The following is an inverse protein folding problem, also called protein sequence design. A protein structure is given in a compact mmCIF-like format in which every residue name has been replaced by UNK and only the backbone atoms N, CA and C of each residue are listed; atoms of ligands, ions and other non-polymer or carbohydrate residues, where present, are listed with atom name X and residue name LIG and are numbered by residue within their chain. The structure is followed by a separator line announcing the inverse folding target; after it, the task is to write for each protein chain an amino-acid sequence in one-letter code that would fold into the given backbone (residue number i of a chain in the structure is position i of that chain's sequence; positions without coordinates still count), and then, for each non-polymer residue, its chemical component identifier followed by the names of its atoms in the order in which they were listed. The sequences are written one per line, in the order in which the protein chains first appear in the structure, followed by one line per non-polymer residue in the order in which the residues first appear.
data_IF_748277987316
#
_entry.id   IF_748277987316
#
_cell.length_a   1.000
_cell.length_b   1.000
_cell.length_c   1.000
_cell.angle_alpha   90.00
_cell.angle_beta   90.00
_cell.angle_gamma   90.00
#
_symmetry.space_group_name_H-M   'P 1'
#
loop_
_entity.id
_entity.type
_entity.pdbx_description
1 polymer ?
#
# COMPACT_ATOMS: atom_id res chain seq x y z
N UNK A 1 -7.01 51.44 -64.07
CA UNK A 1 -6.42 50.93 -63.31
C UNK A 1 -7.22 51.08 -61.75
N UNK A 2 -8.42 52.11 -61.62
CA UNK A 2 -9.14 51.68 -59.92
C UNK A 2 -9.66 50.60 -59.70
N UNK A 3 -10.49 49.96 -60.92
CA UNK A 3 -11.34 48.72 -60.98
C UNK A 3 -10.24 47.56 -60.09
N UNK A 4 -9.16 47.18 -61.29
CA UNK A 4 -8.44 46.02 -60.57
C UNK A 4 -7.60 46.19 -59.16
N UNK A 5 -7.67 47.58 -58.57
CA UNK A 5 -7.10 47.47 -57.38
C UNK A 5 -8.40 47.19 -56.50
N UNK A 6 -9.65 47.71 -56.67
CA UNK A 6 -10.69 47.23 -56.13
C UNK A 6 -10.93 45.78 -56.01
N UNK A 7 -10.86 44.79 -57.23
CA UNK A 7 -11.38 43.61 -57.31
C UNK A 7 -9.71 42.89 -56.60
N UNK A 8 -8.28 43.48 -56.35
CA UNK A 8 -7.16 42.78 -55.74
C UNK A 8 -7.67 43.18 -54.48
N UNK A 9 -8.27 43.81 -53.48
CA UNK A 9 -8.66 44.34 -52.17
C UNK A 9 -9.70 43.21 -51.62
N UNK A 10 -10.69 43.25 -52.11
CA UNK A 10 -12.51 42.32 -52.08
C UNK A 10 -11.34 40.85 -52.29
N UNK A 11 -10.55 40.46 -53.43
CA UNK A 11 -9.73 39.00 -53.06
C UNK A 11 -9.22 38.98 -51.57
N UNK A 12 -8.33 39.88 -51.46
CA UNK A 12 -7.60 39.69 -50.52
C UNK A 12 -8.11 39.91 -49.12
N UNK A 13 -9.22 40.39 -48.70
CA UNK A 13 -10.31 40.19 -48.02
C UNK A 13 -11.17 38.95 -47.41
N UNK A 14 -11.41 38.42 -48.62
CA UNK A 14 -12.05 37.01 -48.77
C UNK A 14 -11.26 35.86 -48.39
N UNK A 15 -9.88 35.84 -48.74
CA UNK A 15 -8.64 35.26 -48.17
C UNK A 15 -8.72 35.45 -46.75
N UNK A 16 -9.05 36.22 -46.02
CA UNK A 16 -8.63 36.68 -44.54
C UNK A 16 -9.82 36.29 -44.28
N UNK A 17 -10.66 36.41 -44.62
CA UNK A 17 -12.47 35.76 -43.74
C UNK A 17 -12.17 34.05 -43.81
N UNK A 18 -11.65 33.64 -44.88
CA UNK A 18 -11.73 32.11 -45.19
C UNK A 18 -11.02 31.30 -43.89
N UNK A 19 -9.25 32.12 -44.01
CA UNK A 19 -8.49 32.12 -43.14
C UNK A 19 -8.69 32.24 -41.34
N UNK A 20 -9.37 33.21 -41.39
CA UNK A 20 -10.13 33.56 -39.76
C UNK A 20 -11.08 32.37 -39.52
N UNK A 21 -11.89 32.24 -40.48
CA UNK A 21 -13.07 31.16 -40.34
C UNK A 21 -12.25 29.96 -39.88
N UNK A 22 -11.50 29.04 -40.49
CA UNK A 22 -11.09 27.69 -40.91
C UNK A 22 -9.79 28.14 -39.41
N UNK A 23 -9.26 28.78 -39.27
CA UNK A 23 -8.22 28.61 -37.99
C UNK A 23 -9.49 28.82 -36.52
N UNK A 24 -10.18 29.65 -36.56
CA UNK A 24 -11.66 29.83 -35.52
C UNK A 24 -11.97 28.47 -34.93
N UNK A 25 -12.40 27.74 -36.13
CA UNK A 25 -12.79 26.39 -36.05
C UNK A 25 -12.08 25.06 -35.90
N UNK A 26 -10.65 25.29 -36.12
CA UNK A 26 -9.38 24.51 -35.30
C UNK A 26 -9.07 24.58 -34.34
N UNK A 27 -9.44 25.93 -33.31
CA UNK A 27 -9.47 26.47 -32.01
C UNK A 27 -10.31 25.65 -31.72
N UNK A 28 -11.76 25.94 -32.06
CA UNK A 28 -12.82 25.01 -31.46
C UNK A 28 -13.08 23.54 -31.07
N UNK A 29 -12.64 23.22 -32.36
CA UNK A 29 -12.71 21.70 -32.15
C UNK A 29 -11.13 20.97 -31.43
N UNK A 30 -10.30 21.74 -31.07
CA UNK A 30 -8.83 21.62 -30.62
C UNK A 30 -8.88 21.68 -28.98
N UNK A 31 -10.02 21.39 -28.61
CA UNK A 31 -10.39 21.37 -26.90
C UNK A 31 -9.49 20.45 -26.31
N UNK A 32 -8.31 20.71 -25.76
CA UNK A 32 -7.52 19.27 -25.00
C UNK A 32 -8.13 19.44 -23.48
N UNK A 33 -8.82 18.87 -22.72
CA UNK A 33 -8.63 18.66 -21.74
C UNK A 33 -8.00 17.85 -20.76
N UNK A 34 -6.92 18.24 -19.79
CA UNK A 34 -5.75 17.66 -19.35
C UNK A 34 -6.60 17.04 -18.21
N UNK A 35 -6.83 16.10 -17.98
CA UNK A 35 -7.22 15.51 -16.09
C UNK A 35 -5.54 15.28 -15.44
N UNK A 36 -5.39 15.81 -14.87
CA UNK A 36 -4.22 15.13 -13.88
C UNK A 36 -4.88 14.51 -12.93
N UNK A 37 -4.10 13.29 -12.56
CA UNK A 37 -4.70 12.95 -11.58
C UNK A 37 -3.73 12.71 -10.79
N UNK A 38 -3.24 13.11 -9.40
CA UNK A 38 -2.31 13.22 -8.82
C UNK A 38 -2.55 11.88 -7.84
N UNK A 39 -1.47 10.50 -7.83
CA UNK A 39 -2.13 9.98 -6.97
C UNK A 39 -0.65 10.30 -5.41
N UNK A 40 -1.30 10.53 -4.62
CA UNK A 40 -0.49 10.32 -3.27
C UNK A 40 -0.71 8.16 -2.70
N UNK A 41 0.90 8.22 -2.43
CA UNK A 41 1.30 7.20 -1.85
C UNK A 41 1.22 7.44 -0.51
N UNK A 42 0.30 6.83 0.29
CA UNK A 42 -0.30 6.79 1.60
C UNK A 42 1.12 6.29 2.62
N UNK A 43 1.36 6.78 3.84
CA UNK A 43 2.23 7.26 4.68
C UNK A 43 1.72 5.55 5.56
N UNK A 44 2.15 4.36 5.09
CA UNK A 44 2.05 3.04 6.36
C UNK A 44 2.85 2.92 7.00
N UNK A 45 3.35 3.03 8.66
CA UNK A 45 4.44 3.05 9.35
C UNK A 45 3.87 2.31 10.20
N UNK A 46 5.00 0.72 9.93
CA UNK A 46 4.43 -0.17 10.98
C UNK A 46 5.80 -1.09 11.63
N UNK A 47 6.06 -1.66 12.84
CA UNK A 47 7.40 -1.81 13.22
C UNK A 47 7.03 -3.18 13.92
N UNK A 48 8.02 -4.50 14.29
CA UNK A 48 7.47 -5.54 14.83
C UNK A 48 9.02 -6.12 15.82
N UNK A 49 8.05 -6.05 17.01
CA UNK A 49 9.36 -6.58 18.10
C UNK A 49 8.57 -7.66 18.72
N UNK A 50 9.73 -8.15 19.94
CA UNK A 50 8.93 -9.12 20.74
C UNK A 50 10.24 -8.92 22.12
N UNK A 51 10.01 -9.00 23.49
CA UNK A 51 10.19 -8.91 24.37
C UNK A 51 11.76 -9.62 24.31
N UNK A 52 12.80 -9.06 24.95
CA UNK A 52 14.35 -8.94 24.50
C UNK A 52 14.41 -10.23 25.53
N UNK A 53 14.37 -11.14 25.42
CA UNK A 53 15.06 -12.60 25.89
C UNK A 53 16.11 -13.51 26.08
N UNK A 54 17.47 -12.49 25.20
CA UNK A 54 18.67 -12.83 25.38
C UNK A 54 19.57 -11.90 25.39
N UNK A 55 18.79 -10.35 26.35
CA UNK A 55 19.76 -9.00 25.97
C UNK A 55 20.57 -9.15 25.14
N UNK A 56 20.35 -9.32 23.91
CA UNK A 56 20.70 -9.31 22.63
C UNK A 56 20.79 -7.14 22.66
N UNK A 57 20.25 -6.89 22.88
CA UNK A 57 19.50 -5.43 22.67
C UNK A 57 19.31 -4.61 24.17
N UNK A 58 20.16 -3.78 24.69
CA UNK A 58 19.92 -3.13 25.90
C UNK A 58 19.48 -1.89 25.72
N UNK A 59 18.16 -1.87 25.59
CA UNK A 59 17.30 -0.82 25.61
C UNK A 59 16.22 -0.32 26.89
N UNK A 60 15.80 0.67 26.39
CA UNK A 60 14.71 1.71 27.25
C UNK A 60 13.26 0.87 27.70
N UNK A 61 13.36 0.12 26.59
CA UNK A 61 11.70 -0.67 26.31
C UNK A 61 12.18 -2.49 26.35
N UNK A 62 13.01 -2.78 26.94
CA UNK A 62 13.43 -4.12 26.74
C UNK A 62 13.24 -5.52 25.39
N UNK A 63 12.85 -4.57 24.68
CA UNK A 63 11.97 -4.95 23.39
C UNK A 63 13.19 -5.73 22.15
N UNK A 64 13.21 -6.27 21.34
CA UNK A 64 14.22 -6.60 20.25
C UNK A 64 13.35 -7.05 18.73
N UNK A 65 14.23 -7.05 17.78
CA UNK A 65 13.34 -7.54 16.41
C UNK A 65 13.65 -9.09 16.29
N UNK A 66 14.60 -9.39 16.44
CA UNK A 66 15.56 -10.74 17.00
C UNK A 66 15.93 -10.97 18.36
N UNK A 67 15.28 -12.52 18.70
CA UNK A 67 15.94 -12.91 19.29
C UNK A 67 16.21 -14.41 19.61
N UNK A 68 17.42 -15.21 20.30
CA UNK A 68 18.63 -15.89 20.45
C UNK A 68 17.55 -16.99 21.44
N UNK A 69 16.58 -18.33 21.12
CA UNK A 69 16.24 -19.37 22.00
C UNK A 69 16.74 -20.53 21.93
N UNK A 70 17.82 -20.84 23.26
CA UNK A 70 18.45 -22.28 23.76
C UNK A 70 17.03 -23.17 23.65
N UNK A 71 16.77 -23.82 23.09
CA UNK A 71 15.64 -24.31 23.14
C UNK A 71 15.69 -26.11 23.88
N UNK A 72 15.32 -26.47 25.22
CA UNK A 72 15.51 -27.51 25.65
C UNK A 72 14.18 -28.16 25.89
N UNK A 73 14.11 -29.53 25.79
CA UNK A 73 13.43 -30.39 25.60
C UNK A 73 12.22 -30.18 27.29
N UNK A 74 10.93 -30.00 26.80
CA UNK A 74 9.95 -30.14 28.53
C UNK A 74 10.30 -28.77 28.80
N UNK A 75 10.50 -27.59 28.09
CA UNK A 75 11.24 -26.16 28.69
C UNK A 75 9.87 -25.50 28.01
N UNK A 76 9.03 -24.67 28.56
CA UNK A 76 8.22 -23.76 27.83
C UNK A 76 8.80 -21.51 27.26
N UNK A 77 8.52 -21.43 26.26
CA UNK A 77 9.73 -20.54 25.88
C UNK A 77 8.18 -19.04 25.71
N UNK A 78 8.14 -18.18 26.55
CA UNK A 78 7.54 -17.12 25.95
C UNK A 78 7.74 -16.37 24.75
N UNK A 79 7.14 -16.38 23.84
CA UNK A 79 7.23 -15.89 22.77
C UNK A 79 5.75 -14.78 22.66
N UNK A 80 6.49 -13.31 22.12
CA UNK A 80 4.93 -12.24 22.03
C UNK A 80 5.28 -10.78 21.33
N UNK A 81 5.19 -11.33 20.13
CA UNK A 81 5.70 -10.35 18.79
C UNK A 81 4.17 -9.79 18.48
N UNK A 82 4.97 -8.35 18.60
CA UNK A 82 3.58 -7.50 18.59
C UNK A 82 3.82 -6.73 17.53
N UNK A 83 2.63 -6.22 16.10
CA UNK A 83 2.91 -5.39 15.27
C UNK A 83 2.64 -3.86 15.49
N UNK A 84 3.27 -3.39 16.11
CA UNK A 84 2.81 -1.18 16.37
C UNK A 84 2.27 -1.05 14.62
N UNK A 85 1.36 -0.13 14.70
CA UNK A 85 0.97 1.03 13.68
C UNK A 85 1.10 1.87 14.13
N UNK A 86 1.53 3.07 13.38
CA UNK A 86 2.66 4.39 14.03
C UNK A 86 1.16 5.05 13.67
N UNK A 87 0.97 6.26 14.61
CA UNK A 87 -0.01 6.90 14.71
C UNK A 87 -0.70 7.53 13.73
N UNK A 88 0.76 7.93 12.90
CA UNK A 88 0.63 8.66 11.65
C UNK A 88 0.48 8.05 10.52
N UNK A 89 0.14 6.70 10.90
CA UNK A 89 -0.41 5.91 9.44
C UNK A 89 -1.28 6.18 8.96
N UNK A 90 -1.82 5.86 7.94
CA UNK A 90 -2.79 5.66 7.32
C UNK A 90 -3.82 4.32 7.59
N UNK A 91 -5.00 4.10 7.17
CA UNK A 91 -5.78 2.94 7.63
C UNK A 91 -5.54 1.93 6.56
N UNK A 92 -4.75 0.97 7.10
CA UNK A 92 -3.85 -0.44 6.53
C UNK A 92 -4.56 -1.62 6.65
N UNK A 93 -4.53 -2.93 5.66
CA UNK A 93 -4.77 -4.00 6.23
C UNK A 93 -3.44 -5.01 6.71
N UNK A 94 -2.86 -5.45 7.80
CA UNK A 94 -2.27 -5.97 8.09
C UNK A 94 -2.48 -7.49 7.77
N UNK A 95 -1.10 -7.64 7.47
CA UNK A 95 -0.70 -9.36 7.00
C UNK A 95 0.55 -9.74 7.57
N UNK A 96 1.05 -10.87 7.85
CA UNK A 96 1.89 -11.67 8.47
C UNK A 96 1.88 -12.57 7.96
N UNK A 97 3.57 -12.83 7.62
CA UNK A 97 3.66 -14.66 7.13
C UNK A 97 4.90 -14.71 7.87
N UNK A 98 4.26 -16.20 8.73
CA UNK A 98 4.99 -17.10 9.44
C UNK A 98 5.99 -18.30 9.06
N UNK A 99 6.96 -18.56 9.55
CA UNK A 99 8.02 -19.25 9.18
C UNK A 99 8.09 -20.22 10.40
N UNK A 100 7.25 -21.23 10.23
CA UNK A 100 7.08 -22.08 11.53
C UNK A 100 8.61 -23.64 11.32
N UNK A 101 9.67 -23.21 11.97
CA UNK A 101 10.27 -24.04 12.08
C UNK A 101 10.79 -24.97 12.95
N UNK A 102 9.75 -24.88 14.01
CA UNK A 102 9.44 -25.92 15.28
C UNK A 102 8.23 -26.68 15.41
N UNK A 103 7.58 -26.70 14.60
CA UNK A 103 5.72 -27.31 14.24
C UNK A 103 6.18 -28.68 14.58
N UNK A 104 7.54 -29.54 14.41
CA UNK A 104 7.31 -30.65 14.78
C UNK A 104 7.73 -31.09 16.20
N UNK A 105 7.82 -29.83 17.12
CA UNK A 105 7.82 -29.88 18.06
C UNK A 105 7.14 -29.03 19.15
N UNK A 106 6.05 -28.49 19.06
CA UNK A 106 5.04 -27.55 19.49
C UNK A 106 4.29 -28.54 20.39
N UNK A 107 3.94 -28.25 21.57
CA UNK A 107 2.95 -28.63 22.28
C UNK A 107 1.50 -28.78 21.70
N UNK A 108 0.45 -28.79 22.66
CA UNK A 108 -0.96 -28.91 22.83
C UNK A 108 -1.36 -28.08 22.20
N UNK A 109 -0.96 -27.14 22.29
CA UNK A 109 -1.29 -25.43 21.38
C UNK A 109 -0.27 -25.21 19.98
N UNK A 110 -1.05 -25.21 19.26
CA UNK A 110 -0.02 -24.45 17.95
C UNK A 110 0.28 -23.16 18.41
N UNK A 111 1.57 -22.93 17.28
CA UNK A 111 1.71 -21.38 16.84
C UNK A 111 0.29 -20.83 16.34
N UNK A 112 -0.40 -21.54 15.51
CA UNK A 112 -1.52 -21.45 14.50
C UNK A 112 -2.50 -20.88 15.28
N UNK A 113 -3.02 -21.77 16.05
CA UNK A 113 -4.15 -21.31 17.18
C UNK A 113 -4.34 -20.44 18.03
N UNK A 114 -2.83 -19.91 18.51
CA UNK A 114 -2.07 -18.95 19.66
C UNK A 114 -1.91 -17.84 18.90
N UNK A 115 -1.87 -17.32 17.84
CA UNK A 115 -2.31 -16.68 16.65
C UNK A 115 -3.52 -16.33 16.42
N UNK A 116 -4.58 -17.22 16.18
CA UNK A 116 -5.97 -17.13 15.98
C UNK A 116 -6.33 -16.42 17.52
N UNK A 117 -6.27 -16.51 18.31
CA UNK A 117 -6.31 -16.57 19.61
C UNK A 117 -6.36 -14.83 19.91
N UNK A 118 -5.36 -14.62 19.20
CA UNK A 118 -4.86 -13.08 19.48
C UNK A 118 -5.60 -12.37 18.12
N UNK A 119 -6.51 -12.87 17.48
CA UNK A 119 -7.08 -12.17 16.33
C UNK A 119 -6.68 -12.10 14.96
N UNK A 120 -5.24 -13.16 14.37
CA UNK A 120 -5.12 -13.47 13.08
C UNK A 120 -5.72 -14.80 12.67
N UNK A 121 -6.00 -14.66 11.75
CA UNK A 121 -7.22 -15.00 10.84
C UNK A 121 -6.19 -15.77 9.45
N UNK A 122 -6.01 -17.40 9.38
CA UNK A 122 -4.90 -17.45 8.31
C UNK A 122 -6.12 -17.34 6.68
N UNK A 123 -4.94 -16.83 5.81
CA UNK A 123 -5.67 -16.29 4.62
C UNK A 123 -5.06 -17.31 3.83
N UNK A 124 -3.67 -18.07 3.93
CA UNK A 124 -3.19 -18.80 3.01
C UNK A 124 -2.20 -19.53 4.11
N UNK A 125 -2.97 -20.77 4.91
CA UNK A 125 -2.42 -21.71 6.06
C UNK A 125 -1.36 -22.22 5.54
N UNK A 126 -1.23 -22.67 4.12
CA UNK A 126 0.09 -23.57 3.46
C UNK A 126 1.39 -22.72 3.27
N UNK A 127 1.25 -21.66 3.13
CA UNK A 127 1.89 -20.73 3.45
C UNK A 127 2.45 -19.82 4.51
N UNK A 128 1.84 -20.16 5.44
CA UNK A 128 1.68 -19.33 6.65
C UNK A 128 1.61 -17.92 6.91
N UNK A 129 0.31 -17.40 6.01
CA UNK A 129 0.10 -16.22 5.52
C UNK A 129 -1.55 -15.98 6.81
N UNK A 130 -1.35 -14.65 7.16
CA UNK A 130 -2.21 -14.88 8.24
C UNK A 130 -2.83 -13.01 8.06
N UNK A 131 -3.96 -12.28 8.32
CA UNK A 131 -4.35 -11.51 8.62
C UNK A 131 -5.04 -10.93 9.62
N UNK A 132 -4.35 -9.63 10.24
CA UNK A 132 -5.51 -8.88 11.54
C UNK A 132 -6.76 -8.62 11.04
N UNK A 133 -7.50 -9.13 12.00
CA UNK A 133 -9.15 -8.81 12.05
C UNK A 133 -9.63 -8.49 13.58
N UNK A 134 -10.17 -6.99 13.82
CA UNK A 134 -10.31 -7.01 14.92
C UNK A 134 -12.09 -7.09 15.31
N UNK A 135 -12.37 -7.32 14.22
CA UNK A 135 -14.09 -8.42 14.06
C UNK A 135 -14.26 -9.43 13.25
N UNK A 136 -14.97 -10.61 13.60
CA UNK A 136 -14.94 -11.57 12.95
C UNK A 136 -15.60 -11.49 11.45
N UNK A 137 -14.39 -10.34 10.43
CA UNK A 137 -14.69 -10.36 9.31
C UNK A 137 -13.94 -11.86 8.63
N UNK A 138 -15.10 -12.04 8.22
CA UNK A 138 -14.30 -13.31 7.08
C UNK A 138 -13.15 -12.65 5.80
N UNK A 139 -12.68 -12.87 5.29
CA UNK A 139 -11.89 -11.96 4.60
C UNK A 139 -12.12 -13.13 3.47
N UNK A 140 -13.67 -12.56 2.51
CA UNK A 140 -14.15 -12.99 1.46
C UNK A 140 -12.98 -12.27 0.12
N UNK A 141 -11.71 -13.13 -0.12
CA UNK A 141 -11.34 -13.40 -0.94
C UNK A 141 -12.00 -13.58 -2.68
#
# INVERSE_FOLDING_TARGET
MKKTKKALLLSLCAVMLVTASVLGTMAYLTSTDEVVNTFTVGNVAITLDETDVDNSTPGENDRDQANEYKLMPGKEYVKDPIVHVDADSEDCYLFVKVANGIADIEDTKTVAEQMKDKGWVAVDEANGIYVYTTDNINPAV
#
